data_IF_852884058557
#
_entry.id   IF_852884058557
#
_cell.length_a   1.000
_cell.length_b   1.000
_cell.length_c   1.000
_cell.angle_alpha   90.00
_cell.angle_beta   90.00
_cell.angle_gamma   90.00
#
_symmetry.space_group_name_H-M   'P 1'
#
loop_
_entity.id
_entity.type
_entity.pdbx_description
1 polymer ?
#
# COMPACT_ATOMS: atom_id res chain seq x y z
N UNK A 1 -16.35 12.56 -55.55
CA UNK A 1 -16.42 11.09 -54.71
C UNK A 1 -15.23 11.06 -53.71
N UNK A 2 -15.00 11.68 -53.11
CA UNK A 2 -13.62 11.93 -52.13
C UNK A 2 -14.10 10.77 -50.62
N UNK A 3 -13.21 9.84 -50.48
CA UNK A 3 -13.21 8.69 -49.47
C UNK A 3 -12.51 9.87 -48.35
N UNK A 4 -13.20 9.82 -47.55
CA UNK A 4 -12.61 10.13 -45.72
C UNK A 4 -12.26 9.20 -45.39
N UNK A 5 -10.72 8.85 -45.03
CA UNK A 5 -10.12 7.88 -44.52
C UNK A 5 -10.47 8.41 -42.77
N UNK A 6 -10.97 7.71 -42.54
CA UNK A 6 -11.01 7.54 -40.76
C UNK A 6 -10.03 7.12 -39.81
N UNK A 7 -9.50 8.48 -39.77
CA UNK A 7 -8.17 8.15 -38.42
C UNK A 7 -8.54 7.31 -37.54
N UNK A 8 -8.59 6.21 -37.19
CA UNK A 8 -8.62 5.46 -35.66
C UNK A 8 -7.78 6.08 -35.15
N UNK A 9 -7.62 6.71 -34.31
CA UNK A 9 -6.46 6.28 -33.02
C UNK A 9 -6.62 5.07 -32.32
N UNK A 10 -5.51 4.91 -32.75
CA UNK A 10 -4.70 3.71 -32.17
C UNK A 10 -4.67 3.79 -30.62
N UNK A 11 -5.25 3.46 -29.68
CA UNK A 11 -4.87 3.81 -28.35
C UNK A 11 -4.28 2.39 -27.92
N UNK A 12 -3.15 3.32 -27.67
CA UNK A 12 -1.73 2.56 -27.29
C UNK A 12 -2.17 2.17 -25.80
N UNK A 13 -2.49 0.99 -25.51
CA UNK A 13 -2.64 0.88 -23.76
C UNK A 13 -1.91 0.77 -23.52
N UNK A 14 -1.24 1.82 -22.86
CA UNK A 14 -0.26 2.37 -21.54
C UNK A 14 -1.41 2.04 -20.26
N UNK A 15 -0.78 0.73 -20.02
CA UNK A 15 -1.15 0.31 -18.63
C UNK A 15 -1.01 0.95 -17.73
N UNK A 16 -1.34 2.14 -17.23
CA UNK A 16 -0.83 3.39 -16.22
C UNK A 16 -0.41 2.17 -14.96
N UNK A 17 1.07 2.65 -15.30
CA UNK A 17 1.47 2.15 -13.59
C UNK A 17 0.33 2.17 -12.52
N UNK A 18 0.22 1.45 -11.29
CA UNK A 18 -0.92 2.11 -10.48
C UNK A 18 -0.02 2.73 -9.59
N UNK A 19 -0.53 3.60 -8.83
CA UNK A 19 0.33 4.75 -7.73
C UNK A 19 0.59 4.26 -6.69
N UNK A 20 -0.18 3.05 -6.26
CA UNK A 20 0.50 2.02 -5.65
C UNK A 20 1.85 1.97 -5.52
N UNK A 21 2.28 1.27 -6.64
CA UNK A 21 3.60 0.30 -7.37
C UNK A 21 5.01 1.11 -6.65
N UNK A 22 5.69 0.48 -6.60
CA UNK A 22 6.89 0.55 -5.95
C UNK A 22 6.86 0.80 -4.56
N UNK A 23 8.16 1.16 -4.09
CA UNK A 23 8.81 0.80 -2.56
C UNK A 23 8.03 1.50 -2.02
N UNK A 24 7.96 1.30 0.09
CA UNK A 24 7.16 2.38 0.84
C UNK A 24 8.34 1.58 2.18
N UNK A 25 8.49 2.57 2.76
CA UNK A 25 8.78 2.22 4.04
C UNK A 25 8.30 2.99 5.74
N UNK A 26 8.37 2.03 6.35
CA UNK A 26 7.44 2.38 7.62
C UNK A 26 7.72 3.98 7.89
N UNK A 27 6.55 4.94 8.55
CA UNK A 27 7.15 6.21 8.80
C UNK A 27 6.53 5.69 9.85
N UNK A 28 7.65 5.52 10.91
CA UNK A 28 7.82 5.29 12.35
C UNK A 28 6.43 6.60 13.15
N UNK A 29 7.22 7.81 12.38
CA UNK A 29 6.57 8.44 12.98
C UNK A 29 4.90 8.68 13.41
N UNK A 30 4.79 8.75 11.10
CA UNK A 30 3.52 8.84 11.15
C UNK A 30 2.62 7.79 11.53
N UNK A 31 3.00 6.68 11.97
CA UNK A 31 2.11 5.54 12.74
C UNK A 31 1.87 5.55 14.02
N UNK A 32 2.93 6.28 14.91
CA UNK A 32 2.44 6.49 15.84
C UNK A 32 1.37 7.62 16.03
N UNK A 33 1.51 8.81 15.45
CA UNK A 33 0.80 10.12 15.14
C UNK A 33 -0.08 9.53 14.78
N UNK A 34 -0.95 8.54 13.44
CA UNK A 34 -2.08 7.55 13.13
C UNK A 34 -2.78 7.16 14.34
N UNK A 35 -2.03 6.19 15.07
CA UNK A 35 -2.16 5.33 16.49
C UNK A 35 -2.90 6.32 17.22
N UNK A 36 -2.58 7.54 17.67
CA UNK A 36 -3.10 8.43 18.83
C UNK A 36 -4.54 8.81 18.20
N UNK A 37 -4.28 9.53 16.98
CA UNK A 37 -5.50 9.59 16.31
C UNK A 37 -6.72 8.83 16.02
N UNK A 38 -6.30 7.35 15.85
CA UNK A 38 -7.20 5.96 16.18
C UNK A 38 -7.47 5.48 17.62
N UNK A 39 -7.03 6.65 18.93
CA UNK A 39 -7.47 6.17 20.41
C UNK A 39 -6.41 5.00 20.75
N UNK A 40 -5.48 4.83 20.07
CA UNK A 40 -4.35 4.32 20.39
C UNK A 40 -3.53 4.78 22.33
N UNK A 41 -3.29 3.73 22.84
CA UNK A 41 -3.10 4.64 23.98
C UNK A 41 -1.06 4.63 23.85
N UNK A 42 -0.90 5.67 24.79
CA UNK A 42 0.73 5.86 24.25
C UNK A 42 1.37 4.59 25.37
N UNK A 43 0.91 3.72 25.87
CA UNK A 43 1.43 2.70 26.39
C UNK A 43 2.06 1.85 25.30
N UNK A 44 1.03 1.45 24.41
CA UNK A 44 1.11 0.68 22.98
C UNK A 44 2.69 1.74 22.15
N UNK A 45 2.72 2.35 22.30
CA UNK A 45 4.31 3.02 21.40
C UNK A 45 5.37 2.37 21.04
N UNK A 46 6.12 1.94 22.35
CA UNK A 46 7.27 0.93 22.63
C UNK A 46 7.16 -0.34 21.65
N UNK A 47 6.08 -1.21 21.81
CA UNK A 47 5.25 -2.01 20.74
C UNK A 47 5.23 -1.50 19.49
N UNK A 48 4.87 -0.64 18.86
CA UNK A 48 4.87 0.03 17.70
C UNK A 48 5.57 0.37 17.31
N UNK A 49 6.83 0.52 18.01
CA UNK A 49 8.46 0.96 17.35
C UNK A 49 9.32 -0.93 16.90
N UNK A 50 8.62 -1.62 17.99
CA UNK A 50 9.82 -3.02 18.38
C UNK A 50 9.06 -3.81 16.64
N UNK A 51 7.82 -4.03 16.68
CA UNK A 51 6.78 -4.22 15.66
C UNK A 51 7.21 -4.25 14.05
N UNK A 52 7.04 -2.44 14.02
CA UNK A 52 6.88 -1.95 12.26
C UNK A 52 8.18 -1.13 11.88
N UNK A 53 8.86 -0.93 13.14
CA UNK A 53 10.02 -0.30 13.27
C UNK A 53 11.46 -0.80 11.81
N UNK A 54 11.72 -0.32 10.80
CA UNK A 54 12.72 -0.67 9.84
C UNK A 54 11.66 -1.48 8.42
N UNK A 55 10.31 -1.43 8.70
CA UNK A 55 8.99 -2.52 7.82
C UNK A 55 9.29 -1.57 6.59
N UNK A 56 9.49 -2.18 5.22
CA UNK A 56 9.58 -1.90 4.02
C UNK A 56 8.60 -2.80 3.36
N UNK A 57 7.66 -2.44 2.43
CA UNK A 57 6.94 -3.27 1.30
C UNK A 57 7.26 -2.55 -0.21
N UNK A 58 7.04 -3.25 -0.90
CA UNK A 58 7.12 -3.43 -2.33
C UNK A 58 5.90 -3.56 -3.01
N UNK A 59 5.21 -3.02 -3.57
CA UNK A 59 4.29 -3.16 -4.40
C UNK A 59 4.63 -3.17 -5.91
N UNK A 60 4.73 -4.30 -6.46
CA UNK A 60 4.78 -4.46 -8.29
C UNK A 60 3.11 -4.48 -8.58
N UNK A 61 2.97 -4.91 -9.98
CA UNK A 61 2.24 -5.48 -10.66
C UNK A 61 1.35 -6.71 -10.45
N UNK A 62 2.07 -7.81 -9.53
CA UNK A 62 1.81 -9.26 -9.30
C UNK A 62 1.58 -9.25 -7.88
N UNK A 63 2.46 -8.20 -7.06
CA UNK A 63 2.52 -8.82 -5.76
C UNK A 63 3.10 -7.75 -4.30
N UNK A 64 2.42 -8.13 -3.18
CA UNK A 64 3.67 -7.21 -2.23
C UNK A 64 4.57 -8.05 -1.96
N UNK A 65 5.79 -7.44 -1.91
CA UNK A 65 6.60 -7.89 -0.94
C UNK A 65 7.23 -7.58 0.20
N UNK A 66 7.16 -7.84 1.14
CA UNK A 66 7.22 -7.67 2.77
C UNK A 66 8.41 -7.75 3.21
N UNK A 67 9.42 -7.10 3.72
CA UNK A 67 10.35 -7.16 4.49
C UNK A 67 10.44 -6.14 6.24
N UNK A 68 10.67 -7.51 6.54
CA UNK A 68 10.64 -6.96 8.19
C UNK A 68 12.04 -6.99 8.53
N UNK A 69 12.60 -5.95 9.00
CA UNK A 69 13.84 -6.22 9.87
C UNK A 69 14.08 -7.34 11.23
N UNK A 70 15.01 -7.82 10.87
CA UNK A 70 15.24 -9.37 12.01
C UNK A 70 14.87 -10.61 11.36
N UNK A 71 13.81 -10.21 9.89
CA UNK A 71 13.69 -12.20 9.69
C UNK A 71 14.72 -11.66 8.16
N UNK A 72 15.05 -12.99 7.86
CA UNK A 72 16.01 -13.45 6.73
C UNK A 72 15.67 -13.28 5.37
N UNK A 73 13.96 -13.68 5.42
CA UNK A 73 13.32 -13.52 3.92
C UNK A 73 12.44 -13.00 3.87
N UNK A 74 12.31 -11.88 2.50
CA UNK A 74 11.06 -11.46 2.35
C UNK A 74 9.80 -12.29 2.36
N UNK A 75 8.43 -11.77 2.86
CA UNK A 75 7.25 -12.40 2.76
C UNK A 75 6.25 -11.85 1.41
N UNK A 76 6.46 -12.77 0.44
CA UNK A 76 5.87 -12.32 -1.13
C UNK A 76 4.45 -12.71 -1.37
N UNK A 77 3.52 -12.08 -0.88
CA UNK A 77 1.80 -12.38 -1.05
C UNK A 77 1.58 -12.16 -2.63
N UNK A 78 0.65 -12.43 -3.66
CA UNK A 78 -0.44 -12.21 -4.44
C UNK A 78 -1.59 -11.99 -3.39
N UNK A 79 -1.81 -10.26 -4.90
CA UNK A 79 -2.91 -9.56 -4.28
C UNK A 79 -4.15 -9.14 -5.22
N UNK A 80 -5.00 -9.04 -5.15
CA UNK A 80 -6.09 -8.58 -6.09
C UNK A 80 -6.58 -6.93 -6.01
N UNK A 81 -6.76 -6.17 -6.69
CA UNK A 81 -7.90 -4.77 -5.93
C UNK A 81 -8.74 -5.42 -6.46
N UNK A 82 -9.92 -5.33 -5.29
CA UNK A 82 -11.49 -5.45 -5.58
C UNK A 82 -12.27 -4.20 -5.96
N UNK A 83 -11.92 -2.78 -5.23
CA UNK A 83 -12.26 -1.50 -5.76
C UNK A 83 -11.65 -0.26 -5.51
N UNK A 84 -11.97 0.48 -5.98
CA UNK A 84 -11.16 1.73 -5.66
C UNK A 84 -12.08 2.85 -5.44
N UNK A 85 -11.99 3.68 -4.69
CA UNK A 85 -12.73 4.97 -4.03
C UNK A 85 -11.37 5.85 -3.80
N UNK A 86 -11.65 6.87 -5.05
CA UNK A 86 -10.40 7.84 -5.10
C UNK A 86 -8.77 7.47 -5.11
N UNK A 87 -8.55 7.70 -3.91
CA UNK A 87 -7.41 7.19 -3.77
C UNK A 87 -6.81 5.94 -2.60
N UNK A 88 -8.41 5.59 -2.49
CA UNK A 88 -8.28 4.21 -1.72
C UNK A 88 -8.57 3.20 -2.32
N UNK A 89 -7.89 2.36 -2.21
CA UNK A 89 -7.64 0.50 -2.90
C UNK A 89 -8.41 -0.22 -1.44
N UNK A 90 -9.28 -1.53 -2.08
CA UNK A 90 -9.35 -2.32 -1.25
C UNK A 90 -9.12 -3.28 -1.75
N UNK A 91 -8.40 -4.31 -0.67
CA UNK A 91 -7.14 -5.42 -1.69
C UNK A 91 -7.69 -6.49 -1.05
N UNK A 92 -7.39 -7.71 -2.05
CA UNK A 92 -7.34 -9.17 -1.16
C UNK A 92 -6.09 -9.58 -1.17
N UNK A 93 -4.88 -9.29 -0.34
CA UNK A 93 -3.78 -10.34 -0.14
C UNK A 93 -3.76 -11.73 0.33
N UNK A 94 -3.25 -12.59 -0.39
CA UNK A 94 -2.95 -14.41 -0.31
C UNK A 94 -2.86 -14.35 1.02
N UNK A 95 -2.99 -15.25 1.49
CA UNK A 95 -2.91 -15.53 3.09
C UNK A 95 -3.05 -14.74 4.11
N UNK A 96 -3.13 -13.54 4.04
CA UNK A 96 -4.13 -12.23 4.85
C UNK A 96 -5.48 -12.52 5.12
N UNK A 97 -6.01 -12.09 6.41
CA UNK A 97 -7.18 -12.16 7.05
C UNK A 97 -7.82 -10.90 6.51
N UNK A 98 -9.40 -11.40 5.79
CA UNK A 98 -9.98 -10.23 5.25
C UNK A 98 -9.57 -9.13 4.24
N UNK A 99 -10.06 -8.15 4.05
CA UNK A 99 -10.11 -7.37 3.34
C UNK A 99 -9.06 -5.91 3.60
N UNK A 100 -7.81 -5.91 3.19
CA UNK A 100 -7.10 -4.48 3.38
C UNK A 100 -7.41 -3.17 2.57
N UNK A 101 -6.76 -2.05 3.38
CA UNK A 101 -7.28 -0.74 2.52
C UNK A 101 -5.66 0.17 2.57
N UNK A 102 -5.61 0.30 1.55
CA UNK A 102 -3.98 1.30 1.06
C UNK A 102 -4.61 2.57 0.42
N UNK A 103 -4.70 3.31 0.82
CA UNK A 103 -5.26 5.23 0.90
C UNK A 103 -3.59 5.36 0.31
N UNK A 104 -3.90 6.85 -0.64
CA UNK A 104 -2.75 7.30 -0.82
C UNK A 104 -3.22 8.80 -0.15
N UNK A 105 -2.29 9.46 0.76
CA UNK A 105 -2.76 10.76 1.39
C UNK A 105 -1.21 12.05 1.26
N UNK A 106 -1.37 12.34 -0.34
CA UNK A 106 -0.21 12.96 -1.01
C UNK A 106 1.07 11.63 -1.03
N UNK A 107 1.93 12.25 -0.57
CA UNK A 107 3.19 11.54 -0.21
C UNK A 107 3.25 10.10 -0.12
N UNK A 108 2.10 9.83 1.39
CA UNK A 108 1.83 8.89 2.44
C UNK A 108 1.17 7.87 1.54
N UNK A 109 1.53 6.47 2.07
CA UNK A 109 0.05 5.19 1.61
C UNK A 109 0.26 4.93 3.44
N UNK A 110 -1.24 4.86 3.80
CA UNK A 110 -1.91 4.56 4.90
C UNK A 110 -2.47 3.27 4.62
N UNK A 111 -2.14 2.14 5.19
CA UNK A 111 -2.58 0.53 5.90
C UNK A 111 -3.20 0.58 6.21
N UNK A 112 -4.35 0.43 6.03
CA UNK A 112 -5.56 -0.88 7.27
C UNK A 112 -5.57 -2.05 6.77
N UNK A 113 -4.86 -2.76 8.10
CA UNK A 113 -4.91 -4.18 7.89
C UNK A 113 -6.38 -4.80 9.15
N UNK A 114 -6.97 -5.41 8.91
CA UNK A 114 -8.01 -5.87 9.53
C UNK A 114 -7.76 -6.81 10.29
N UNK A 115 -6.82 -7.71 10.93
CA UNK A 115 -5.98 -8.10 11.90
C UNK A 115 -5.47 -7.49 12.94
N UNK A 116 -5.06 -5.63 12.84
CA UNK A 116 -4.76 -4.98 14.09
C UNK A 116 -5.74 -3.70 13.67
N UNK A 117 -5.91 -2.92 14.90
CA UNK A 117 -6.44 -2.16 15.14
C UNK A 117 -5.61 -0.81 14.79
N UNK A 118 -4.04 -1.38 13.94
CA UNK A 118 -3.07 -0.04 13.57
C UNK A 118 -3.31 0.54 12.36
N UNK A 119 -3.54 1.53 11.70
CA UNK A 119 -3.30 1.51 10.55
C UNK A 119 -1.61 2.06 10.84
N UNK A 120 -0.88 1.51 9.78
CA UNK A 120 0.65 1.87 9.41
C UNK A 120 0.79 2.74 8.67
N UNK A 121 1.28 3.91 8.79
CA UNK A 121 1.62 4.69 7.73
C UNK A 121 2.88 4.22 6.95
N UNK A 122 2.87 4.70 5.89
CA UNK A 122 4.35 4.51 5.13
C UNK A 122 4.61 5.63 4.28
N UNK A 123 6.05 5.85 3.70
CA UNK A 123 6.43 6.83 2.82
C UNK A 123 6.99 6.62 1.84
N UNK A 124 7.30 7.39 1.04
CA UNK A 124 8.14 6.71 -0.72
C UNK A 124 9.40 6.15 -0.49
N UNK A 125 10.04 5.50 -0.48
CA UNK A 125 11.63 4.70 -0.65
C UNK A 125 12.24 5.80 -1.46
N UNK A 126 13.46 6.30 -0.81
CA UNK A 126 13.89 7.76 -1.93
C UNK A 126 14.63 6.76 -2.46
#
# INVERSE_FOLDING_TARGET
MLAWALCLPALLGCTARSPLQGQWVVDLQGTIEQARRDGITAQAVPQIRAVYGGGRIEITDEALVMRIDGMPEAISRHYRVLDQQGDCYRMEINGAPGTHRYCLRGARLLVHDPSTPLTVVFQRAP
#
